data_IF_471405494860
#
_entry.id   IF_471405494860
#
_cell.length_a   1.000
_cell.length_b   1.000
_cell.length_c   1.000
_cell.angle_alpha   90.00
_cell.angle_beta   90.00
_cell.angle_gamma   90.00
#
_symmetry.space_group_name_H-M   'P 1'
#
loop_
_entity.id
_entity.type
_entity.pdbx_description
1 polymer ?
#
# COMPACT_ATOMS: atom_id res chain seq x y z
N UNK A 1 13.89 24.78 20.23
CA UNK A 1 14.37 26.25 19.80
C UNK A 1 13.86 26.15 18.60
N UNK A 2 13.21 27.33 18.65
CA UNK A 2 12.48 27.48 17.41
C UNK A 2 13.16 28.84 16.93
N UNK A 3 13.87 29.12 15.58
CA UNK A 3 13.56 30.29 15.18
C UNK A 3 13.91 29.66 13.47
N UNK A 4 13.33 30.12 11.82
CA UNK A 4 13.17 31.72 11.75
C UNK A 4 11.49 31.52 10.40
N UNK A 5 10.56 32.28 10.91
CA UNK A 5 9.61 32.98 10.31
C UNK A 5 10.07 34.47 9.89
N UNK A 6 10.68 34.96 8.89
CA UNK A 6 10.19 36.33 8.65
C UNK A 6 9.48 36.47 7.25
N UNK A 7 8.46 36.99 6.64
CA UNK A 7 7.79 37.62 6.12
C UNK A 7 8.62 38.85 5.27
N UNK A 8 8.01 38.69 4.17
CA UNK A 8 7.27 39.89 2.74
C UNK A 8 9.01 40.82 2.51
N UNK A 9 8.51 40.93 1.14
CA UNK A 9 8.37 42.62 0.72
C UNK A 9 7.65 42.29 -0.21
N UNK A 10 6.49 43.15 -1.02
CA UNK A 10 5.32 43.55 -1.41
C UNK A 10 6.20 44.30 -2.93
N UNK A 11 5.50 44.33 -4.29
CA UNK A 11 5.86 44.82 -5.34
C UNK A 11 5.33 44.58 -6.48
N UNK A 12 4.42 45.35 -6.85
CA UNK A 12 3.44 45.15 -8.80
C UNK A 12 3.74 46.26 -9.05
N UNK A 13 3.43 46.26 -10.03
CA UNK A 13 4.30 47.48 -11.61
C UNK A 13 4.24 46.27 -12.75
N UNK A 14 2.98 45.97 -13.58
CA UNK A 14 2.37 47.10 -14.45
C UNK A 14 3.24 47.04 -16.14
N UNK A 15 1.55 46.19 -17.13
CA UNK A 15 2.67 46.33 -18.54
C UNK A 15 3.68 45.47 -19.41
N UNK A 16 3.30 44.52 -20.61
CA UNK A 16 2.46 44.97 -21.53
C UNK A 16 3.15 45.26 -22.83
N UNK A 17 3.30 44.12 -23.62
CA UNK A 17 3.50 44.03 -24.92
C UNK A 17 5.11 44.31 -25.85
N UNK A 18 4.93 42.64 -26.14
CA UNK A 18 5.83 42.87 -27.24
C UNK A 18 6.94 42.54 -27.80
N UNK A 19 7.90 41.72 -27.80
CA UNK A 19 9.20 41.93 -28.69
C UNK A 19 9.57 40.41 -29.60
N UNK A 20 8.82 40.06 -30.60
CA UNK A 20 8.67 38.84 -31.23
C UNK A 20 10.13 38.97 -32.40
N UNK A 21 10.38 38.50 -32.46
CA UNK A 21 11.78 37.66 -33.45
C UNK A 21 12.65 39.02 -33.62
N UNK A 22 14.07 38.01 -33.74
CA UNK A 22 14.98 37.39 -34.07
C UNK A 22 16.18 36.51 -33.19
N UNK A 23 16.71 35.58 -34.30
CA UNK A 23 17.74 34.72 -33.53
C UNK A 23 17.17 33.23 -32.92
N UNK A 24 17.32 32.33 -33.61
CA UNK A 24 18.23 31.20 -34.32
C UNK A 24 18.06 30.03 -32.98
N UNK A 25 17.59 29.04 -33.41
CA UNK A 25 17.78 27.86 -33.11
C UNK A 25 18.97 27.33 -32.45
N UNK A 26 18.69 26.65 -31.24
CA UNK A 26 19.36 25.57 -30.77
C UNK A 26 19.86 25.53 -29.53
N UNK A 27 19.46 24.70 -28.38
CA UNK A 27 19.90 24.15 -27.13
C UNK A 27 18.40 25.23 -25.90
N UNK A 28 17.54 24.19 -26.40
CA UNK A 28 16.52 24.17 -24.91
C UNK A 28 17.41 23.13 -23.88
N UNK A 29 17.40 23.69 -22.54
CA UNK A 29 17.25 22.61 -21.65
C UNK A 29 15.71 22.81 -20.78
N UNK A 30 15.20 21.38 -20.50
CA UNK A 30 14.18 20.78 -19.94
C UNK A 30 13.29 21.79 -19.60
N UNK A 31 12.08 22.28 -19.80
CA UNK A 31 10.56 22.71 -19.61
C UNK A 31 9.63 21.67 -19.10
N UNK A 32 9.63 21.37 -17.99
CA UNK A 32 8.32 20.36 -17.04
C UNK A 32 6.83 20.95 -17.75
N UNK A 33 6.53 19.76 -19.32
CA UNK A 33 5.48 20.54 -19.20
C UNK A 33 4.58 19.11 -19.19
N UNK A 34 3.68 19.44 -18.06
CA UNK A 34 2.67 18.78 -17.92
C UNK A 34 1.18 18.63 -19.04
N UNK A 35 1.39 17.98 -19.58
CA UNK A 35 0.25 17.79 -20.90
C UNK A 35 -0.58 16.59 -20.21
N UNK A 36 -2.07 17.58 -19.75
CA UNK A 36 -3.11 16.39 -19.34
C UNK A 36 -3.27 15.16 -20.55
N UNK A 37 -2.93 14.06 -20.85
CA UNK A 37 -3.74 13.40 -21.65
C UNK A 37 -4.80 12.80 -20.77
N UNK A 38 -5.90 14.09 -22.23
CA UNK A 38 -7.07 13.76 -22.00
C UNK A 38 -7.34 12.25 -23.36
N UNK A 39 -7.73 11.52 -22.74
CA UNK A 39 -7.63 9.82 -23.52
C UNK A 39 -8.65 9.03 -22.83
N UNK A 40 -9.81 9.27 -22.86
CA UNK A 40 -11.18 8.11 -22.68
C UNK A 40 -11.17 7.31 -23.52
N UNK A 41 -10.22 6.73 -23.42
CA UNK A 41 -10.30 4.88 -23.98
C UNK A 41 -10.61 4.05 -22.71
N UNK A 42 -12.25 4.51 -22.83
CA UNK A 42 -12.79 3.17 -21.88
C UNK A 42 -12.30 2.12 -22.11
N UNK A 43 -11.77 1.31 -21.04
CA UNK A 43 -11.11 -0.42 -21.26
C UNK A 43 -12.86 -1.24 -21.38
N UNK A 44 -13.06 -2.05 -22.48
CA UNK A 44 -14.01 -2.78 -22.08
C UNK A 44 -13.71 -3.49 -20.97
N UNK A 45 -15.02 -3.08 -19.68
CA UNK A 45 -15.20 -4.28 -18.85
C UNK A 45 -15.60 -5.07 -19.29
N UNK A 46 -14.79 -6.01 -19.74
CA UNK A 46 -15.21 -7.57 -19.90
C UNK A 46 -15.76 -8.38 -19.32
N UNK A 47 -17.51 -9.27 -19.49
CA UNK A 47 -18.28 -8.86 -18.32
C UNK A 47 -16.84 -10.47 -17.56
N UNK A 48 -16.82 -10.70 -16.44
CA UNK A 48 -15.84 -11.50 -15.44
C UNK A 48 -16.54 -12.78 -15.47
N UNK A 49 -16.06 -13.47 -17.06
CA UNK A 49 -16.74 -15.00 -17.18
C UNK A 49 -16.70 -15.58 -15.68
N UNK A 50 -17.60 -16.19 -14.77
CA UNK A 50 -17.51 -16.38 -13.86
C UNK A 50 -16.79 -18.04 -13.95
N UNK A 51 -15.16 -17.69 -13.65
CA UNK A 51 -14.78 -19.08 -13.52
C UNK A 51 -14.54 -19.25 -12.18
N UNK A 52 -15.02 -21.12 -12.52
CA UNK A 52 -15.38 -21.78 -11.25
C UNK A 52 -14.35 -21.84 -10.38
N UNK A 53 -13.73 -22.12 -9.70
CA UNK A 53 -13.28 -22.42 -8.49
C UNK A 53 -11.88 -23.74 -9.43
N UNK A 54 -10.93 -23.63 -9.44
CA UNK A 54 -10.12 -24.83 -10.30
C UNK A 54 -10.70 -26.18 -9.39
N UNK A 55 -10.90 -27.50 -9.43
CA UNK A 55 -10.33 -28.66 -8.72
C UNK A 55 -9.47 -28.87 -8.02
N UNK A 56 -9.58 -28.87 -6.82
CA UNK A 56 -8.24 -28.96 -5.91
C UNK A 56 -8.20 -27.81 -5.27
N UNK A 57 -8.97 -26.88 -5.51
CA UNK A 57 -8.38 -25.30 -4.14
C UNK A 57 -9.09 -25.49 -3.07
N UNK A 58 -8.99 -25.17 -2.11
CA UNK A 58 -9.25 -25.26 -0.88
C UNK A 58 -9.66 -23.93 -0.17
N UNK A 59 -10.43 -23.35 -0.10
CA UNK A 59 -10.49 -22.16 0.87
C UNK A 59 -11.15 -22.67 2.16
N UNK A 60 -10.44 -22.22 3.52
CA UNK A 60 -10.22 -22.37 5.00
C UNK A 60 -11.86 -21.58 5.16
N UNK A 61 -12.72 -22.47 5.80
CA UNK A 61 -13.98 -21.75 6.34
C UNK A 61 -13.34 -21.39 8.15
N UNK A 62 -12.66 -22.27 8.85
CA UNK A 62 -12.54 -21.79 9.91
C UNK A 62 -11.13 -21.56 10.69
N UNK A 63 -10.65 -20.86 9.74
CA UNK A 63 -9.27 -20.23 10.09
C UNK A 63 -9.04 -19.31 8.29
N UNK A 64 -7.87 -18.80 8.51
CA UNK A 64 -7.04 -17.92 7.62
C UNK A 64 -7.10 -18.51 6.62
N UNK A 65 -7.08 -18.36 4.89
CA UNK A 65 -6.29 -18.85 3.76
C UNK A 65 -5.12 -17.90 3.62
N UNK A 66 -4.34 -18.66 3.21
CA UNK A 66 -3.22 -18.42 2.39
C UNK A 66 -3.69 -17.84 1.49
N UNK A 67 -2.60 -15.84 1.03
CA UNK A 67 -2.82 -15.33 -0.12
C UNK A 67 -2.50 -16.23 -1.58
N UNK A 68 -1.75 -17.65 -1.16
CA UNK A 68 -1.20 -18.18 -2.61
C UNK A 68 -1.97 -18.65 -3.16
N UNK A 69 -3.24 -19.24 -2.45
CA UNK A 69 -4.75 -19.92 -2.64
C UNK A 69 -5.25 -18.82 -3.32
N UNK A 70 -5.38 -17.92 -3.10
CA UNK A 70 -6.04 -16.56 -4.04
C UNK A 70 -5.39 -16.30 -5.02
N UNK A 71 -4.38 -16.36 -5.10
CA UNK A 71 -3.75 -15.92 -6.44
C UNK A 71 -3.39 -17.36 -7.65
N UNK A 72 -3.98 -18.15 -7.53
CA UNK A 72 -4.34 -18.91 -8.24
C UNK A 72 -5.59 -18.72 -8.93
N UNK A 73 -6.56 -18.29 -8.71
CA UNK A 73 -7.57 -17.18 -9.53
C UNK A 73 -7.16 -15.43 -9.64
N UNK A 74 -6.61 -14.95 -8.91
CA UNK A 74 -7.11 -13.64 -8.90
C UNK A 74 -5.06 -13.35 -9.20
N UNK A 75 -4.46 -13.77 -10.10
CA UNK A 75 -3.28 -13.38 -10.59
C UNK A 75 -2.63 -11.90 -10.25
N UNK A 76 -3.44 -11.41 -10.71
CA UNK A 76 -3.05 -9.91 -11.15
C UNK A 76 -3.67 -8.84 -9.74
N UNK A 77 -3.83 -9.12 -9.46
CA UNK A 77 -4.54 -8.67 -7.92
C UNK A 77 -3.70 -9.13 -6.02
N UNK A 78 -2.79 -10.30 -6.97
CA UNK A 78 -2.23 -11.26 -5.97
C UNK A 78 -0.44 -10.64 -6.12
N UNK A 79 -0.18 -10.44 -7.83
CA UNK A 79 1.29 -9.69 -7.96
C UNK A 79 1.09 -8.47 -7.31
N UNK A 80 0.20 -7.65 -7.85
CA UNK A 80 0.44 -6.54 -7.12
C UNK A 80 0.13 -6.44 -5.54
N UNK A 81 0.09 -7.15 -4.87
CA UNK A 81 -0.10 -6.95 -3.21
C UNK A 81 0.80 -7.93 -2.44
N UNK A 82 1.55 -8.76 -3.70
CA UNK A 82 2.93 -9.04 -3.06
C UNK A 82 3.78 -7.79 -3.07
N UNK A 83 4.07 -6.90 -3.79
CA UNK A 83 4.80 -5.59 -3.92
C UNK A 83 4.66 -4.70 -3.03
N UNK A 84 3.52 -4.78 -2.33
CA UNK A 84 2.67 -3.93 -1.47
C UNK A 84 3.26 -3.58 -0.10
N UNK A 85 3.05 -2.92 0.82
CA UNK A 85 3.81 -2.77 2.23
C UNK A 85 2.62 -3.89 3.13
N UNK A 86 1.33 -4.14 2.50
CA UNK A 86 0.60 -4.84 3.32
C UNK A 86 1.39 -6.48 3.38
N UNK A 87 1.91 -7.13 2.32
CA UNK A 87 2.32 -8.27 2.05
C UNK A 87 3.69 -8.48 2.79
N UNK A 88 4.27 -6.85 3.11
CA UNK A 88 5.36 -6.92 3.96
C UNK A 88 5.43 -6.71 5.16
N UNK A 89 4.05 -6.73 5.88
CA UNK A 89 3.65 -5.82 7.11
C UNK A 89 4.68 -6.71 8.08
N UNK A 90 4.44 -7.91 8.24
CA UNK A 90 5.32 -8.49 9.45
C UNK A 90 6.82 -8.99 8.71
N UNK A 91 7.43 -8.78 7.70
CA UNK A 91 8.43 -9.65 6.77
C UNK A 91 9.78 -7.84 6.94
N UNK A 92 9.12 -6.84 6.92
CA UNK A 92 9.91 -5.59 6.76
C UNK A 92 11.26 -5.61 7.92
N UNK A 93 12.33 -5.36 7.20
CA UNK A 93 13.71 -5.45 8.22
C UNK A 93 13.30 -4.47 9.00
N UNK A 94 13.10 -3.20 9.00
CA UNK A 94 12.05 -1.60 9.81
C UNK A 94 11.50 -1.95 11.03
N UNK A 95 10.67 -2.79 10.19
CA UNK A 95 9.76 -3.29 11.70
C UNK A 95 10.19 -4.49 12.12
N UNK A 96 10.89 -5.40 11.81
CA UNK A 96 11.22 -6.71 12.47
C UNK A 96 12.46 -6.01 13.59
N UNK A 97 13.16 -4.92 13.40
CA UNK A 97 14.13 -4.38 14.30
C UNK A 97 13.32 -3.86 15.39
N UNK A 98 12.41 -2.67 15.25
CA UNK A 98 11.97 -2.32 16.06
C UNK A 98 10.57 -3.00 16.63
N UNK A 99 10.02 -4.19 16.24
CA UNK A 99 9.45 -5.02 16.91
C UNK A 99 10.57 -6.18 17.90
N UNK A 100 12.01 -6.51 17.28
CA UNK A 100 12.54 -7.12 18.09
C UNK A 100 13.23 -6.46 19.31
N UNK A 101 13.48 -4.97 19.66
CA UNK A 101 13.48 -3.98 20.63
C UNK A 101 12.20 -3.93 21.31
N UNK A 102 11.17 -3.58 20.62
CA UNK A 102 9.95 -3.50 21.41
C UNK A 102 9.48 -5.13 22.50
N UNK A 103 9.65 -6.29 21.86
CA UNK A 103 9.85 -7.30 22.77
C UNK A 103 11.49 -7.45 23.41
N UNK A 104 12.24 -7.38 23.69
CA UNK A 104 13.20 -6.74 24.36
C UNK A 104 12.75 -6.12 25.86
N UNK A 105 12.44 -4.91 25.43
CA UNK A 105 11.98 -4.22 26.28
C UNK A 105 10.84 -4.10 27.30
N UNK A 106 9.78 -4.76 26.38
CA UNK A 106 8.39 -5.31 26.76
C UNK A 106 8.13 -6.67 26.07
N UNK A 107 8.30 -7.27 27.34
CA UNK A 107 8.68 -9.34 27.22
C UNK A 107 7.02 -9.58 26.77
N UNK A 108 5.70 -9.29 26.68
CA UNK A 108 4.91 -9.55 27.18
C UNK A 108 3.89 -8.59 25.98
N UNK A 109 2.52 -8.76 26.65
CA UNK A 109 1.18 -7.81 25.48
C UNK A 109 1.95 -7.23 25.24
N UNK A 110 2.03 -6.31 25.02
CA UNK A 110 2.81 -5.07 24.74
C UNK A 110 3.74 -5.31 23.07
N UNK A 111 4.50 -6.57 23.12
CA UNK A 111 4.71 -6.73 21.84
C UNK A 111 3.75 -7.25 20.65
N UNK A 112 2.95 -7.87 21.88
CA UNK A 112 1.77 -8.64 20.45
C UNK A 112 0.83 -7.62 20.20
N UNK A 113 0.88 -6.42 20.88
CA UNK A 113 0.23 -5.04 20.08
C UNK A 113 0.54 -5.03 18.75
N UNK A 114 1.65 -5.15 18.68
CA UNK A 114 2.38 -4.92 17.12
C UNK A 114 1.77 -5.45 16.09
N UNK A 115 1.28 -6.79 16.19
CA UNK A 115 1.14 -7.81 15.46
C UNK A 115 -0.61 -7.59 15.26
N UNK A 116 -0.79 -6.44 15.62
CA UNK A 116 -2.47 -6.60 15.63
C UNK A 116 -2.95 -5.44 14.10
N UNK A 117 -1.65 -5.20 13.66
CA UNK A 117 -1.73 -4.57 12.86
C UNK A 117 -0.71 -5.20 11.62
N UNK A 118 0.08 -5.62 12.02
CA UNK A 118 1.41 -6.13 11.07
C UNK A 118 1.12 -7.94 10.52
N UNK A 119 0.77 -8.38 11.82
CA UNK A 119 0.28 -9.35 11.43
C UNK A 119 -0.96 -10.41 11.81
N UNK A 120 -2.33 -9.46 11.68
CA UNK A 120 -3.05 -9.20 11.86
C UNK A 120 -4.08 -10.60 12.42
N UNK A 121 -4.09 -11.87 11.59
CA UNK A 121 -4.42 -13.10 11.95
C UNK A 121 -4.25 -14.14 13.13
N UNK A 122 -2.76 -13.70 13.78
CA UNK A 122 -2.24 -14.28 14.74
C UNK A 122 -3.34 -13.49 15.85
N UNK A 123 -4.65 -12.96 15.84
CA UNK A 123 -5.30 -12.07 17.00
C UNK A 123 -6.66 -13.53 17.04
N UNK A 124 -6.85 -14.19 15.82
CA UNK A 124 -7.56 -15.43 15.75
C UNK A 124 -6.90 -16.56 15.76
N UNK A 125 -5.79 -16.97 15.34
CA UNK A 125 -5.18 -18.26 14.79
C UNK A 125 -4.08 -18.22 15.99
N UNK A 126 -3.72 -17.59 17.40
CA UNK A 126 -2.74 -17.64 17.94
C UNK A 126 -1.25 -17.79 17.84
N UNK A 127 -0.99 -17.56 16.35
CA UNK A 127 0.24 -18.02 15.98
C UNK A 127 1.19 -16.99 16.13
N UNK A 128 1.27 -16.36 17.34
CA UNK A 128 2.46 -15.28 17.50
C UNK A 128 3.95 -15.41 17.44
N UNK A 129 3.97 -17.11 16.92
CA UNK A 129 5.42 -17.24 16.71
C UNK A 129 5.38 -17.40 15.08
N UNK A 130 4.76 -16.78 13.96
CA UNK A 130 4.70 -17.09 13.14
C UNK A 130 5.26 -18.23 12.33
N UNK A 131 4.68 -19.24 12.71
CA UNK A 131 4.70 -20.53 12.28
C UNK A 131 3.92 -20.92 10.96
N UNK A 132 2.77 -20.35 10.68
CA UNK A 132 1.97 -20.24 9.79
C UNK A 132 2.04 -19.60 8.62
N UNK A 133 1.74 -19.83 7.33
CA UNK A 133 2.05 -19.22 6.25
C UNK A 133 1.07 -17.83 6.05
N UNK A 134 -0.06 -17.81 6.56
CA UNK A 134 -0.71 -16.46 6.43
C UNK A 134 -0.31 -15.46 7.46
N UNK A 135 0.81 -16.01 8.34
CA UNK A 135 1.11 -15.06 9.50
C UNK A 135 2.33 -14.46 9.07
N UNK A 136 3.51 -15.20 8.19
CA UNK A 136 4.09 -14.79 7.66
C UNK A 136 4.16 -13.78 6.25
N UNK A 137 2.39 -13.63 5.69
CA UNK A 137 1.86 -13.00 4.81
C UNK A 137 2.04 -11.32 4.92
N UNK A 138 1.99 -11.13 6.64
CA UNK A 138 1.56 -9.74 6.79
C UNK A 138 -0.14 -9.48 6.81
N UNK A 139 -0.39 -8.37 6.26
CA UNK A 139 -1.82 -7.96 6.18
C UNK A 139 -2.20 -8.99 4.88
N UNK A 140 -2.46 -10.20 5.15
CA UNK A 140 -2.88 -10.89 3.84
C UNK A 140 -4.72 -10.56 3.22
N UNK A 141 -4.85 -11.89 2.26
CA UNK A 141 -5.83 -11.57 1.52
C UNK A 141 -7.38 -11.58 2.33
N UNK A 142 -7.06 -13.08 2.89
CA UNK A 142 -8.74 -13.61 4.12
C UNK A 142 -8.56 -12.16 5.20
N UNK A 143 -8.00 -12.01 5.67
CA UNK A 143 -7.84 -10.50 7.08
C UNK A 143 -8.41 -9.73 6.18
N UNK A 144 -8.08 -8.76 5.19
CA UNK A 144 -8.98 -7.82 4.47
C UNK A 144 -9.86 -8.17 4.09
N UNK A 145 -10.36 -9.48 3.45
CA UNK A 145 -11.59 -9.76 2.75
C UNK A 145 -12.94 -10.34 3.80
N UNK A 146 -12.36 -10.60 5.28
CA UNK A 146 -13.10 -10.98 6.20
C UNK A 146 -13.75 -10.33 7.40
N UNK A 147 -13.15 -8.59 6.68
CA UNK A 147 -13.68 -7.56 7.52
C UNK A 147 -14.85 -7.63 7.38
N UNK A 148 -16.45 -7.31 8.06
CA UNK A 148 -17.62 -7.10 7.87
C UNK A 148 -17.72 -5.86 8.05
N UNK A 149 -16.88 -4.94 9.50
CA UNK A 149 -17.37 -3.87 9.57
C UNK A 149 -16.90 -3.31 10.90
N UNK A 150 -16.39 -1.85 10.84
CA UNK A 150 -15.62 -1.05 11.74
C UNK A 150 -16.15 -0.20 12.88
N UNK A 151 -16.24 -0.38 14.33
CA UNK A 151 -16.76 0.44 15.23
C UNK A 151 -16.42 1.60 15.53
N UNK A 152 -17.02 2.52 14.83
CA UNK A 152 -16.11 3.91 15.24
C UNK A 152 -16.05 4.48 16.50
N UNK A 153 -17.02 3.79 17.73
CA UNK A 153 -17.93 4.79 18.88
C UNK A 153 -16.96 4.91 20.31
N UNK A 154 -15.58 4.67 19.77
CA UNK A 154 -14.62 4.91 20.95
C UNK A 154 -14.08 6.05 21.41
#
# INVERSE_FOLDING_TARGET
>A
MDLIRTDERAGALSGGMAACWLIGFLLAPGGCRNEPQAGTAALPVGSAAQAGIPEGIQIETNTFTSAHVCGACHQAIHASWQQSMHSRAFTNGVFQASYREAKRLYPTEHAQLCLTCHAPTVRNTGDYAAQLPMTKEGVTCDFCHSVRGVNLDT
#
